data_IF_265505060114
#
_entry.id   IF_265505060114
#
_cell.length_a   1.000
_cell.length_b   1.000
_cell.length_c   1.000
_cell.angle_alpha   90.00
_cell.angle_beta   90.00
_cell.angle_gamma   90.00
#
_symmetry.space_group_name_H-M   'P 1'
#
loop_
_entity.id
_entity.type
_entity.pdbx_description
1 polymer ?
#
# COMPACT_ATOMS: atom_id res chain seq x y z
N UNK A 1 -50.18 -13.56 3.73
CA UNK A 1 -49.76 -12.11 3.02
C UNK A 1 -47.97 -11.76 2.92
N UNK A 2 -47.35 -11.80 2.65
CA UNK A 2 -45.72 -11.74 2.37
C UNK A 2 -45.71 -10.26 3.30
N UNK A 3 -44.71 -11.00 4.52
CA UNK A 3 -42.93 -10.70 4.65
C UNK A 3 -42.81 -9.60 3.69
N UNK A 4 -42.50 -8.29 4.41
CA UNK A 4 -40.91 -7.48 4.15
C UNK A 4 -40.36 -6.97 5.09
N UNK A 5 -39.64 -7.68 6.08
CA UNK A 5 -38.68 -6.47 7.22
C UNK A 5 -37.61 -6.44 6.26
N UNK A 6 -37.51 -5.00 6.15
CA UNK A 6 -37.11 -4.29 5.18
C UNK A 6 -35.36 -4.02 6.35
N UNK A 7 -34.08 -5.08 5.99
CA UNK A 7 -33.16 -5.56 6.74
C UNK A 7 -32.18 -4.30 5.90
N UNK A 8 -32.07 -3.02 6.81
CA UNK A 8 -31.01 -2.22 6.61
C UNK A 8 -29.82 -2.73 6.91
N UNK A 9 -28.87 -2.81 5.97
CA UNK A 9 -27.72 -3.36 6.10
C UNK A 9 -26.83 -1.67 5.90
N UNK A 10 -26.52 -1.50 7.67
CA UNK A 10 -25.84 -0.25 7.48
C UNK A 10 -24.07 -1.08 6.91
N UNK A 11 -23.68 -0.35 5.81
CA UNK A 11 -22.04 -0.38 5.02
C UNK A 11 -21.36 0.18 5.90
N UNK A 12 -20.52 -0.80 6.81
CA UNK A 12 -19.82 -0.61 7.63
C UNK A 12 -18.68 0.62 7.07
N UNK A 13 -18.30 1.73 7.26
CA UNK A 13 -16.95 2.51 7.38
C UNK A 13 -16.06 1.86 7.25
N UNK A 14 -15.30 1.70 6.63
CA UNK A 14 -13.79 1.08 6.26
C UNK A 14 -13.34 1.77 8.14
N UNK A 15 -13.42 0.90 8.80
CA UNK A 15 -12.33 0.63 10.12
C UNK A 15 -10.66 1.17 9.72
N UNK A 16 -10.79 2.73 9.65
CA UNK A 16 -9.25 2.86 10.10
C UNK A 16 -9.26 2.45 11.42
N UNK A 17 -8.41 1.38 11.44
CA UNK A 17 -7.48 1.42 12.80
C UNK A 17 -6.47 2.19 12.78
N UNK A 18 -6.83 2.92 13.52
CA UNK A 18 -5.83 3.88 13.78
C UNK A 18 -5.24 3.03 15.27
N UNK A 19 -3.88 2.39 14.30
CA UNK A 19 -3.20 1.60 15.77
C UNK A 19 -2.08 2.78 15.58
N UNK A 20 -1.59 3.52 16.42
CA UNK A 20 -1.11 4.77 16.41
C UNK A 20 0.67 4.72 15.92
N UNK A 21 1.20 3.90 16.39
CA UNK A 21 2.40 2.83 15.68
C UNK A 21 2.50 3.00 14.43
N UNK A 22 1.54 3.13 14.08
CA UNK A 22 1.59 3.21 12.28
C UNK A 22 1.16 4.75 11.67
N UNK A 23 1.96 4.66 10.93
CA UNK A 23 1.43 5.92 10.10
C UNK A 23 -0.02 5.82 9.42
N UNK A 24 -0.44 7.20 8.75
CA UNK A 24 -1.87 6.51 8.15
C UNK A 24 -1.97 5.69 6.90
N UNK A 25 -1.80 5.21 6.19
CA UNK A 25 -1.85 4.31 4.91
C UNK A 25 -2.88 3.78 4.36
N UNK A 26 -3.01 3.83 3.10
CA UNK A 26 -3.81 3.53 2.10
C UNK A 26 -3.53 1.89 1.44
N UNK A 27 -4.69 1.31 1.39
CA UNK A 27 -4.55 -0.19 0.74
C UNK A 27 -4.66 -0.10 -0.79
N UNK A 28 -4.03 0.32 -1.60
CA UNK A 28 -4.25 0.96 -3.25
C UNK A 28 -4.57 -0.70 -4.02
N UNK A 29 -3.78 -1.71 -3.79
CA UNK A 29 -4.22 -2.93 -3.70
C UNK A 29 -3.77 -4.27 -3.18
N UNK A 30 -5.09 -5.51 -3.08
CA UNK A 30 -4.47 -6.43 -2.89
C UNK A 30 -4.37 -7.68 -3.61
N UNK A 31 -3.04 -7.49 -4.58
CA UNK A 31 -2.44 -8.98 -5.47
C UNK A 31 -3.05 -10.09 -4.61
N UNK A 32 -4.12 -10.49 -4.35
CA UNK A 32 -4.14 -12.35 -3.79
C UNK A 32 -3.14 -13.11 -4.36
N UNK A 33 -2.44 -13.98 -3.84
CA UNK A 33 -1.28 -14.82 -3.90
C UNK A 33 -0.80 -14.97 -5.60
N UNK A 34 0.07 -14.74 -5.86
CA UNK A 34 0.77 -15.00 -7.11
C UNK A 34 1.88 -16.22 -6.73
N UNK A 35 1.88 -17.46 -7.43
CA UNK A 35 2.69 -18.53 -6.82
C UNK A 35 2.89 -18.64 -5.17
N UNK A 36 2.18 -18.75 -4.57
CA UNK A 36 2.22 -18.74 -3.09
C UNK A 36 2.54 -17.29 -2.43
N UNK A 37 3.06 -16.40 -3.17
CA UNK A 37 3.57 -15.06 -2.39
C UNK A 37 2.15 -14.34 -2.45
N UNK A 38 2.00 -13.54 -1.15
CA UNK A 38 0.97 -12.55 -0.82
C UNK A 38 1.69 -11.15 -1.19
N UNK A 39 0.90 -10.29 -1.86
CA UNK A 39 1.38 -8.99 -2.12
C UNK A 39 0.41 -7.85 -1.88
N UNK A 40 0.96 -6.80 -1.62
CA UNK A 40 -0.03 -5.71 -1.06
C UNK A 40 0.77 -4.21 -1.98
N UNK A 41 -0.19 -3.67 -2.42
CA UNK A 41 0.48 -2.23 -2.44
C UNK A 41 -0.26 -1.21 -1.37
N UNK A 42 0.53 -0.31 -1.25
CA UNK A 42 0.44 0.64 0.36
C UNK A 42 1.05 1.63 0.05
N UNK A 43 -0.46 3.02 0.33
CA UNK A 43 0.19 4.40 -0.15
C UNK A 43 0.20 5.04 1.63
N UNK A 44 1.64 5.43 1.40
CA UNK A 44 1.54 6.21 2.46
C UNK A 44 2.25 7.86 2.52
N UNK A 45 1.34 8.67 2.18
CA UNK A 45 1.39 9.75 1.20
C UNK A 45 2.16 10.49 2.92
N UNK A 46 2.62 10.60 3.72
CA UNK A 46 3.58 11.35 5.14
C UNK A 46 4.80 10.68 4.04
N UNK A 47 5.48 9.75 3.88
CA UNK A 47 6.55 9.02 3.20
C UNK A 47 7.16 9.67 2.32
N UNK A 48 8.54 9.73 2.09
CA UNK A 48 8.64 9.93 0.83
C UNK A 48 10.27 9.43 0.74
N UNK A 49 11.54 10.20 -0.30
CA UNK A 49 12.50 9.28 -0.60
C UNK A 49 13.59 10.11 0.79
N UNK A 50 13.02 11.29 1.50
CA UNK A 50 13.81 11.76 2.61
C UNK A 50 14.06 11.09 3.52
N UNK A 51 12.69 10.32 3.99
CA UNK A 51 12.44 9.31 4.87
C UNK A 51 13.52 8.50 5.20
N UNK A 52 13.58 8.06 6.59
CA UNK A 52 14.58 7.47 7.15
C UNK A 52 14.35 5.87 6.72
N UNK A 53 15.12 5.16 5.94
CA UNK A 53 14.93 3.60 5.53
C UNK A 53 14.69 3.19 6.90
N UNK A 54 15.26 3.20 8.06
CA UNK A 54 15.19 2.62 9.03
C UNK A 54 14.05 2.70 9.72
N UNK A 55 12.97 3.69 9.44
CA UNK A 55 11.89 4.10 9.81
C UNK A 55 11.06 3.31 9.22
N UNK A 56 10.92 3.43 7.62
CA UNK A 56 9.89 3.06 6.71
C UNK A 56 10.03 1.09 6.44
N UNK A 57 11.68 0.75 6.98
CA UNK A 57 11.34 -0.84 6.99
C UNK A 57 10.90 -1.25 8.48
N UNK A 58 10.49 -0.80 9.59
CA UNK A 58 9.98 -0.45 11.03
C UNK A 58 8.63 -0.87 10.40
N UNK A 59 8.27 0.34 9.68
CA UNK A 59 6.64 0.18 9.84
C UNK A 59 6.06 -0.57 8.83
N UNK A 60 7.27 -1.32 7.73
CA UNK A 60 6.62 -2.08 6.90
C UNK A 60 6.62 -3.47 7.50
N UNK A 61 7.55 -3.73 8.13
CA UNK A 61 7.28 -5.01 8.97
C UNK A 61 6.22 -5.55 9.49
N UNK A 62 5.79 -4.37 10.38
CA UNK A 62 4.65 -4.70 10.87
C UNK A 62 3.46 -4.42 10.29
N UNK A 63 3.39 -4.05 9.01
CA UNK A 63 2.19 -4.25 8.62
C UNK A 63 2.14 -5.80 7.39
N UNK A 64 3.18 -6.16 6.90
CA UNK A 64 3.50 -7.37 6.71
C UNK A 64 2.62 -8.43 7.26
N UNK A 65 2.97 -8.23 8.68
CA UNK A 65 2.73 -8.97 10.21
C UNK A 65 1.13 -8.60 10.13
N UNK A 66 0.68 -7.57 9.98
CA UNK A 66 -0.77 -7.14 10.81
C UNK A 66 -1.73 -7.49 9.28
N UNK A 67 -1.34 -7.19 8.20
CA UNK A 67 -1.75 -7.68 6.87
C UNK A 67 -1.59 -9.20 6.50
N UNK A 68 -0.61 -9.58 7.01
CA UNK A 68 -0.52 -11.10 6.59
C UNK A 68 -0.09 -11.32 5.25
N UNK A 69 0.95 -10.33 5.04
CA UNK A 69 1.50 -10.74 3.11
C UNK A 69 2.91 -11.01 3.68
N UNK A 70 3.54 -11.40 2.39
CA UNK A 70 5.05 -11.69 2.03
C UNK A 70 5.91 -10.03 1.54
N UNK A 71 5.16 -9.30 0.81
CA UNK A 71 5.69 -8.48 -0.09
C UNK A 71 4.89 -7.32 -0.11
N UNK A 72 4.96 -6.28 -0.25
CA UNK A 72 4.75 -4.87 0.30
C UNK A 72 5.41 -3.71 -1.02
N UNK A 73 4.52 -3.21 -1.86
CA UNK A 73 5.18 -2.11 -2.78
C UNK A 73 4.67 -0.60 -1.95
N UNK A 74 5.41 0.13 -1.85
CA UNK A 74 5.31 1.25 -1.11
C UNK A 74 5.77 2.47 -2.13
N UNK A 75 4.41 3.57 -1.92
CA UNK A 75 4.37 4.54 -2.66
C UNK A 75 3.97 5.59 -2.14
N UNK A 76 4.28 6.81 -2.13
CA UNK A 76 3.97 7.92 -1.68
C UNK A 76 2.20 9.03 -1.99
N UNK A 77 2.25 8.50 -3.13
CA UNK A 77 1.19 9.18 -4.16
C UNK A 77 0.29 8.02 -4.80
N UNK A 78 -0.67 8.37 -5.28
CA UNK A 78 -2.00 7.67 -6.40
C UNK A 78 -0.83 7.88 -7.71
N UNK A 79 -0.68 8.58 -8.29
CA UNK A 79 0.44 8.31 -9.42
C UNK A 79 1.44 8.06 -9.68
N UNK A 80 2.32 7.83 -8.23
CA UNK A 80 3.85 6.66 -8.53
C UNK A 80 3.00 5.19 -9.05
N UNK A 81 1.79 5.03 -8.13
CA UNK A 81 1.51 3.30 -8.67
C UNK A 81 1.13 3.74 -10.31
N UNK A 82 0.23 4.43 -10.66
CA UNK A 82 0.18 4.73 -12.25
C UNK A 82 1.39 4.63 -12.73
N UNK A 83 2.48 5.34 -12.57
CA UNK A 83 4.05 5.49 -12.75
C UNK A 83 4.64 4.10 -13.27
N UNK A 84 4.68 3.18 -11.90
CA UNK A 84 5.26 1.97 -11.57
C UNK A 84 4.31 1.41 -12.78
N UNK A 85 2.80 1.06 -13.04
CA UNK A 85 2.24 0.18 -13.64
C UNK A 85 1.96 0.39 -15.40
N UNK A 86 2.87 1.78 -16.08
CA UNK A 86 2.46 2.31 -16.92
C UNK A 86 3.68 3.18 -17.22
N UNK A 87 4.65 2.76 -18.39
CA UNK A 87 5.46 3.21 -18.69
C UNK A 87 5.63 4.47 -19.58
N UNK A 88 4.44 4.99 -20.21
CA UNK A 88 3.94 6.13 -21.06
C UNK A 88 3.45 7.16 -20.13
N UNK A 89 2.76 6.64 -19.21
CA UNK A 89 2.62 7.47 -17.68
C UNK A 89 3.74 8.12 -17.16
N UNK A 90 5.03 7.23 -16.92
CA UNK A 90 6.49 7.66 -16.07
C UNK A 90 6.68 8.81 -17.62
N UNK A 91 6.99 8.15 -18.51
CA UNK A 91 7.16 9.43 -19.25
C UNK A 91 7.07 10.47 -19.34
N UNK A 92 5.74 10.38 -18.98
CA UNK A 92 4.73 12.27 -19.52
C UNK A 92 4.57 12.79 -17.82
N UNK A 93 5.17 12.28 -16.84
CA UNK A 93 5.12 12.52 -15.45
C UNK A 93 6.40 11.95 -14.75
N UNK A 94 7.12 12.13 -14.37
CA UNK A 94 8.76 12.11 -14.43
C UNK A 94 8.67 12.11 -12.71
N UNK A 95 8.22 13.31 -12.21
CA UNK A 95 8.16 13.80 -11.30
C UNK A 95 6.72 12.30 -10.05
N UNK A 96 5.96 11.86 -10.82
CA UNK A 96 5.36 10.81 -9.59
C UNK A 96 6.73 9.82 -9.75
N UNK A 97 7.18 9.24 -10.35
CA UNK A 97 8.60 8.01 -9.82
C UNK A 97 9.11 8.54 -8.79
N UNK A 98 9.22 10.08 -8.59
CA UNK A 98 9.98 10.31 -6.55
C UNK A 98 8.83 9.57 -5.54
N UNK A 99 7.70 9.81 -5.88
CA UNK A 99 6.93 8.82 -4.95
C UNK A 99 6.68 7.27 -5.11
N UNK A 100 7.46 6.42 -5.95
CA UNK A 100 7.67 5.40 -5.58
C UNK A 100 9.08 5.06 -4.81
N UNK A 101 8.57 4.20 -3.60
CA UNK A 101 10.04 4.26 -2.68
C UNK A 101 10.45 3.01 -2.59
N UNK A 102 9.31 1.93 -3.28
CA UNK A 102 9.88 0.73 -3.42
C UNK A 102 9.16 -0.79 -3.06
N UNK A 103 10.09 -1.75 -3.07
CA UNK A 103 9.29 -3.17 -2.51
C UNK A 103 10.03 -3.71 -0.95
N UNK A 104 9.53 -3.75 -0.43
CA UNK A 104 9.68 -4.57 0.94
C UNK A 104 9.35 -5.69 0.68
N UNK A 105 10.73 -6.91 0.90
CA UNK A 105 10.54 -8.65 0.75
C UNK A 105 11.97 -8.91 1.85
N UNK A 106 11.73 -10.13 1.95
CA UNK A 106 13.16 -10.65 3.14
C UNK A 106 13.34 -10.02 4.11
N UNK A 107 12.99 -8.82 4.54
CA UNK A 107 13.13 -8.04 5.62
C UNK A 107 13.77 -7.05 5.62
N UNK A 108 13.77 -6.63 4.35
CA UNK A 108 14.34 -5.71 3.78
C UNK A 108 13.36 -4.50 2.59
N UNK A 109 13.73 -3.36 2.69
CA UNK A 109 13.56 -2.27 1.36
C UNK A 109 14.55 -2.33 0.50
N UNK A 110 14.07 -2.81 -0.57
CA UNK A 110 14.81 -3.09 -2.01
C UNK A 110 14.39 -1.59 -2.75
N UNK A 111 15.00 -0.66 -3.04
CA UNK A 111 15.09 0.57 -3.63
C UNK A 111 14.60 0.31 -4.92
N UNK A 112 13.49 0.63 -5.94
CA UNK A 112 13.21 0.48 -7.00
C UNK A 112 14.22 0.82 -7.96
N UNK A 113 14.33 0.01 -9.06
CA UNK A 113 15.46 0.30 -10.22
C UNK A 113 14.51 0.89 -11.26
N UNK A 114 15.11 2.38 -11.15
CA UNK A 114 14.83 3.48 -12.33
C UNK A 114 15.53 4.34 -12.23
#
# INVERSE_FOLDING_TARGET
MYKYLVTIIVFSLAACTSDPSLPQYKILDKLTEIDGTKYCEILIESYSRETPKEEIEATLEKLIQKLNVDKIALYCSEEAKLADFSESYRNTHPEAVKCILGLYQDHGLVAPAY
#
